data_IF_937016119993
#
_entry.id   IF_937016119993
#
_cell.length_a   1.000
_cell.length_b   1.000
_cell.length_c   1.000
_cell.angle_alpha   90.00
_cell.angle_beta   90.00
_cell.angle_gamma   90.00
#
_symmetry.space_group_name_H-M   'P 1'
#
loop_
_entity.id
_entity.type
_entity.pdbx_description
1 polymer ?
#
# COMPACT_ATOMS: atom_id res chain seq x y z
N UNK A 1 44.48 -28.89 -29.10
CA UNK A 1 43.67 -27.84 -29.08
C UNK A 1 42.59 -27.58 -28.71
N UNK A 2 42.78 -26.85 -27.18
CA UNK A 2 41.26 -26.76 -26.47
C UNK A 2 40.35 -25.34 -26.86
N UNK A 3 39.37 -25.32 -26.99
CA UNK A 3 38.77 -23.84 -27.26
C UNK A 3 38.36 -23.98 -25.83
N UNK A 4 38.52 -22.41 -25.81
CA UNK A 4 38.58 -21.60 -24.20
C UNK A 4 37.08 -21.33 -24.38
N UNK A 5 36.42 -21.05 -22.64
CA UNK A 5 35.72 -20.11 -22.19
C UNK A 5 34.75 -19.61 -22.71
N UNK A 6 33.23 -19.73 -22.42
CA UNK A 6 32.33 -19.52 -22.47
C UNK A 6 32.15 -18.93 -21.62
N UNK A 7 32.48 -17.20 -20.95
CA UNK A 7 31.93 -16.46 -20.13
C UNK A 7 30.66 -16.40 -19.89
N UNK A 8 29.83 -16.90 -18.98
CA UNK A 8 28.06 -16.87 -19.05
C UNK A 8 27.90 -15.68 -18.14
N UNK A 9 29.08 -14.97 -17.50
CA UNK A 9 28.89 -13.56 -16.78
C UNK A 9 29.09 -12.75 -17.64
N UNK A 10 29.22 -12.70 -18.67
CA UNK A 10 29.82 -11.51 -19.60
C UNK A 10 28.13 -11.29 -20.54
N UNK A 11 27.67 -12.21 -20.65
CA UNK A 11 26.34 -12.54 -21.22
C UNK A 11 24.46 -11.91 -20.21
N UNK A 12 24.72 -12.22 -18.96
CA UNK A 12 24.06 -11.49 -18.17
C UNK A 12 24.32 -10.09 -17.43
N UNK A 13 25.61 -9.58 -17.82
CA UNK A 13 26.03 -8.16 -17.69
C UNK A 13 25.53 -7.35 -18.75
N UNK A 14 24.83 -7.68 -20.61
CA UNK A 14 24.85 -7.44 -21.29
C UNK A 14 23.26 -6.90 -21.38
N UNK A 15 21.92 -7.87 -20.43
CA UNK A 15 20.84 -7.70 -20.54
C UNK A 15 20.40 -6.92 -19.60
N UNK A 16 21.46 -6.11 -18.52
CA UNK A 16 20.80 -5.32 -17.67
C UNK A 16 20.86 -3.76 -17.57
N UNK A 17 22.07 -3.51 -18.50
CA UNK A 17 22.39 -1.76 -18.74
C UNK A 17 21.63 -1.08 -19.99
N UNK A 18 20.92 -1.65 -21.01
CA UNK A 18 19.88 -1.46 -22.02
C UNK A 18 18.38 -0.90 -21.95
N UNK A 19 18.26 -0.05 -20.85
CA UNK A 19 16.87 0.74 -20.23
C UNK A 19 17.36 2.11 -21.47
N UNK A 20 18.23 2.50 -21.91
CA UNK A 20 18.25 3.44 -22.84
C UNK A 20 17.26 3.99 -23.47
N UNK A 21 16.23 5.03 -23.69
CA UNK A 21 15.01 5.28 -24.58
C UNK A 21 14.69 4.45 -25.71
N UNK A 22 14.28 3.42 -26.11
CA UNK A 22 13.72 3.06 -26.81
C UNK A 22 12.84 3.65 -26.99
N UNK A 23 12.60 3.78 -28.68
CA UNK A 23 11.24 4.22 -29.40
C UNK A 23 10.53 3.36 -29.25
N UNK A 24 9.34 3.84 -28.75
CA UNK A 24 8.02 2.16 -28.84
C UNK A 24 8.44 1.75 -30.35
N UNK A 25 8.71 0.13 -30.34
CA UNK A 25 8.60 -0.16 -31.57
C UNK A 25 7.39 -0.50 -32.09
N UNK A 26 7.44 0.37 -33.77
CA UNK A 26 6.07 0.07 -34.14
C UNK A 26 4.71 -0.68 -34.09
N UNK A 27 5.36 -1.62 -34.01
CA UNK A 27 5.04 -3.27 -34.04
C UNK A 27 4.46 -3.64 -33.08
N UNK A 28 4.57 -3.11 -32.01
CA UNK A 28 4.15 -3.37 -30.46
C UNK A 28 2.41 -2.68 -30.60
N UNK A 29 1.67 -3.44 -30.89
CA UNK A 29 0.28 -2.63 -30.45
C UNK A 29 -0.28 -3.22 -29.27
N UNK A 30 -0.24 -2.07 -28.16
CA UNK A 30 -0.54 -2.52 -26.89
C UNK A 30 -2.19 -2.54 -26.94
N UNK A 31 -3.06 -1.79 -28.04
CA UNK A 31 -4.10 -2.07 -28.07
C UNK A 31 -4.81 -3.90 -27.97
N UNK A 32 -4.05 -4.41 -28.97
CA UNK A 32 -3.93 -5.35 -29.17
C UNK A 32 -3.78 -6.50 -28.30
N UNK A 33 -2.57 -6.30 -27.48
CA UNK A 33 -1.85 -7.23 -26.11
C UNK A 33 -2.93 -6.96 -25.37
N UNK A 34 -3.94 -5.33 -24.76
CA UNK A 34 -4.63 -5.61 -23.87
C UNK A 34 -5.56 -6.43 -24.55
N UNK A 35 -6.07 -6.45 -25.14
CA UNK A 35 -7.32 -6.77 -25.84
C UNK A 35 -7.14 -9.28 -25.41
N UNK A 36 -6.04 -9.32 -25.97
CA UNK A 36 -5.55 -10.40 -25.40
C UNK A 36 -5.33 -11.18 -24.07
N UNK A 37 -4.69 -9.86 -22.99
CA UNK A 37 -4.85 -10.22 -21.74
C UNK A 37 -5.96 -9.98 -21.43
N UNK A 38 -7.89 -8.97 -21.58
CA UNK A 38 -8.75 -9.29 -21.25
C UNK A 38 -9.56 -10.46 -21.13
N UNK A 39 -9.07 -11.42 -22.51
CA UNK A 39 -9.63 -12.60 -22.15
C UNK A 39 -9.22 -14.02 -21.57
N UNK A 40 -8.02 -13.66 -20.82
CA UNK A 40 -7.58 -14.40 -19.70
C UNK A 40 -8.52 -14.23 -18.71
N UNK A 41 -9.07 -15.80 -18.32
CA UNK A 41 -9.91 -15.74 -16.72
C UNK A 41 -8.75 -16.38 -15.85
N UNK A 42 -9.06 -15.96 -15.03
CA UNK A 42 -8.10 -16.62 -13.63
C UNK A 42 -8.64 -18.70 -13.91
N UNK A 43 -6.86 -19.39 -14.35
CA UNK A 43 -7.08 -21.07 -14.40
C UNK A 43 -8.10 -21.54 -13.30
N UNK A 44 -7.79 -21.08 -11.90
CA UNK A 44 -8.78 -20.96 -10.71
C UNK A 44 -9.31 -20.41 -9.90
N UNK A 45 -10.34 -20.09 -9.71
CA UNK A 45 -11.05 -19.11 -8.75
C UNK A 45 -10.64 -19.01 -7.37
N UNK A 46 -10.04 -20.07 -6.87
CA UNK A 46 -8.89 -20.29 -5.49
C UNK A 46 -7.90 -19.74 -5.31
N UNK A 47 -7.43 -19.06 -6.83
CA UNK A 47 -5.94 -18.48 -6.70
C UNK A 47 -6.30 -17.17 -6.07
N UNK A 48 -7.36 -16.50 -6.85
CA UNK A 48 -7.21 -15.07 -6.38
C UNK A 48 -8.01 -14.65 -5.29
N UNK A 49 -6.80 -14.52 -4.56
CA UNK A 49 -7.69 -13.97 -2.97
C UNK A 49 -6.71 -12.90 -2.68
N UNK A 50 -8.24 -12.05 -2.15
CA UNK A 50 -8.12 -10.55 -1.81
C UNK A 50 -8.37 -11.13 0.37
N UNK A 51 -7.63 -9.63 0.94
CA UNK A 51 -7.43 -9.82 2.24
C UNK A 51 -7.69 -8.31 2.37
N UNK A 52 -8.98 -8.11 2.95
CA UNK A 52 -9.72 -6.63 3.72
C UNK A 52 -8.42 -6.29 4.65
N UNK A 53 -8.00 -4.93 4.30
CA UNK A 53 -6.73 -3.91 4.57
C UNK A 53 -7.29 -3.30 5.53
N UNK A 54 -8.50 -3.03 6.14
CA UNK A 54 -8.92 -2.40 7.66
C UNK A 54 -8.58 -3.75 8.34
N UNK A 55 -8.65 -5.04 7.88
CA UNK A 55 -8.93 -6.06 9.28
C UNK A 55 -7.68 -6.01 9.70
N UNK A 56 -6.71 -6.21 8.57
CA UNK A 56 -5.44 -7.30 8.95
C UNK A 56 -4.42 -5.58 9.87
N UNK A 57 -4.88 -4.10 9.41
CA UNK A 57 -4.25 -3.03 10.18
C UNK A 57 -4.99 -2.89 11.39
N UNK A 58 -6.10 -3.34 11.77
CA UNK A 58 -7.07 -3.54 13.02
C UNK A 58 -6.03 -4.10 14.03
N UNK A 59 -5.55 -5.75 13.72
CA UNK A 59 -5.64 -6.99 14.45
C UNK A 59 -4.07 -7.14 14.29
N UNK A 60 -3.11 -6.36 13.43
CA UNK A 60 -1.66 -6.75 12.95
C UNK A 60 -1.23 -6.50 14.58
N UNK A 61 -1.34 -5.81 15.19
CA UNK A 61 -0.58 -4.79 16.38
C UNK A 61 -0.72 -6.46 17.30
N UNK A 62 -1.94 -6.90 17.95
CA UNK A 62 -2.33 -8.02 18.83
C UNK A 62 -1.45 -9.23 18.41
N UNK A 63 -1.76 -9.40 16.99
CA UNK A 63 -1.05 -10.66 16.47
C UNK A 63 0.29 -10.65 16.37
N UNK A 64 0.67 -9.69 15.47
CA UNK A 64 1.84 -9.46 15.66
C UNK A 64 2.99 -9.69 17.00
N UNK A 65 2.25 -9.12 18.32
CA UNK A 65 2.49 -9.35 19.32
C UNK A 65 2.66 -10.93 20.28
N UNK A 66 1.51 -11.46 19.21
CA UNK A 66 1.36 -12.78 19.78
C UNK A 66 2.40 -13.81 18.75
N UNK A 67 2.89 -13.27 17.64
CA UNK A 67 3.71 -14.07 16.77
C UNK A 67 3.04 -15.02 15.71
N UNK A 68 1.67 -14.43 15.52
CA UNK A 68 0.42 -15.39 14.73
C UNK A 68 -0.03 -14.18 13.48
N UNK A 69 1.23 -13.50 12.97
CA UNK A 69 0.41 -12.46 11.63
C UNK A 69 -0.10 -13.50 10.82
N UNK A 70 0.96 -14.68 10.57
CA UNK A 70 0.42 -15.50 9.06
C UNK A 70 -1.24 -15.66 9.65
N UNK A 71 -1.32 -16.15 10.63
CA UNK A 71 -3.07 -16.62 10.81
C UNK A 71 -3.61 -15.82 10.53
N UNK A 72 -3.83 -14.78 10.79
CA UNK A 72 -4.25 -13.21 10.60
C UNK A 72 -4.46 -13.12 9.01
N UNK A 73 -3.29 -13.33 8.21
CA UNK A 73 -3.27 -13.26 7.18
C UNK A 73 -4.56 -14.24 6.03
N UNK A 74 -4.18 -15.75 6.55
CA UNK A 74 -5.02 -16.60 6.49
C UNK A 74 -6.51 -16.60 6.68
N UNK A 75 -6.52 -16.31 7.68
CA UNK A 75 -8.26 -16.05 8.26
C UNK A 75 -8.92 -15.25 7.64
N UNK A 76 -8.00 -14.01 7.21
CA UNK A 76 -8.75 -12.88 6.78
C UNK A 76 -8.62 -12.88 5.07
N UNK A 77 -8.59 -13.91 4.25
CA UNK A 77 -8.14 -14.47 2.81
C UNK A 77 -9.30 -14.43 2.47
N UNK A 78 -9.86 -13.92 1.46
CA UNK A 78 -11.13 -14.29 0.83
C UNK A 78 -11.44 -14.47 -0.09
N UNK A 79 -11.79 -15.49 -1.33
CA UNK A 79 -11.85 -15.09 -2.97
C UNK A 79 -12.46 -14.05 -3.54
N UNK A 80 -11.58 -13.49 -3.96
CA UNK A 80 -12.51 -12.20 -4.93
C UNK A 80 -12.07 -11.89 -6.17
N UNK A 81 -13.13 -11.51 -7.24
CA UNK A 81 -13.48 -11.06 -8.37
C UNK A 81 -13.06 -9.74 -9.15
N UNK A 82 -12.76 -8.93 -7.69
CA UNK A 82 -11.88 -7.26 -8.19
C UNK A 82 -10.82 -7.38 -7.15
N UNK A 83 -9.59 -6.90 -7.14
CA UNK A 83 -8.60 -6.54 -6.64
C UNK A 83 -8.63 -5.02 -6.91
N UNK A 84 -8.73 -4.35 -5.88
CA UNK A 84 -8.17 -2.80 -5.93
C UNK A 84 -7.19 -2.74 -5.90
N UNK A 85 -6.06 -3.09 -5.15
CA UNK A 85 -4.46 -3.18 -5.50
C UNK A 85 -3.80 -4.09 -5.18
N UNK A 86 -3.31 -4.36 -6.29
CA UNK A 86 -2.37 -5.64 -6.70
C UNK A 86 -1.09 -5.57 -6.17
N UNK A 87 -0.42 -6.43 -5.34
CA UNK A 87 0.91 -6.22 -5.62
C UNK A 87 2.04 -7.33 -5.50
N UNK A 88 2.44 -7.34 -6.93
CA UNK A 88 3.32 -8.46 -7.50
C UNK A 88 4.43 -8.79 -6.88
N UNK A 89 5.42 -7.59 -6.80
CA UNK A 89 6.60 -7.92 -6.15
C UNK A 89 6.95 -8.00 -5.04
N UNK A 90 5.64 -8.45 -3.75
CA UNK A 90 6.09 -8.96 -2.46
C UNK A 90 6.15 -9.88 -2.13
N UNK A 91 5.95 -11.31 -2.98
CA UNK A 91 5.76 -12.60 -2.86
C UNK A 91 7.28 -13.50 -1.81
N UNK A 92 8.18 -12.60 -2.08
CA UNK A 92 9.47 -12.90 -1.26
C UNK A 92 9.93 -12.11 -0.08
N UNK A 93 9.12 -11.23 0.31
CA UNK A 93 9.14 -10.11 1.32
C UNK A 93 8.67 -10.72 2.31
N UNK A 94 9.15 -10.96 3.53
CA UNK A 94 8.30 -11.30 5.34
C UNK A 94 6.97 -10.43 5.40
N UNK A 95 6.10 -10.90 5.77
CA UNK A 95 4.87 -10.68 5.79
C UNK A 95 4.86 -9.51 6.99
N UNK A 96 5.98 -8.92 7.79
CA UNK A 96 5.70 -8.07 8.38
C UNK A 96 6.23 -6.65 7.49
N UNK A 97 6.93 -6.78 6.65
CA UNK A 97 7.76 -5.53 5.82
C UNK A 97 6.25 -5.65 4.98
N UNK A 98 5.31 -6.58 4.42
CA UNK A 98 4.14 -6.23 3.76
C UNK A 98 3.02 -5.09 4.91
N UNK A 99 2.36 -5.71 5.91
CA UNK A 99 2.39 -4.89 7.05
C UNK A 99 3.02 -3.29 6.77
N UNK A 100 3.97 -3.09 7.05
CA UNK A 100 4.46 -2.24 7.42
C UNK A 100 4.26 -1.05 6.43
N UNK A 101 4.38 -1.48 4.68
CA UNK A 101 4.72 -0.76 3.76
C UNK A 101 2.77 -0.30 3.37
N UNK A 102 1.65 -0.98 4.03
CA UNK A 102 0.77 -1.12 3.92
C UNK A 102 0.04 -0.10 5.10
N UNK A 103 0.15 -0.18 6.14
CA UNK A 103 0.37 0.86 6.64
C UNK A 103 0.89 2.27 6.83
N UNK A 104 2.17 1.98 6.01
CA UNK A 104 2.50 3.49 5.25
C UNK A 104 1.84 3.78 4.42
N UNK A 105 1.24 3.24 3.48
CA UNK A 105 0.52 4.03 2.37
C UNK A 105 -0.84 4.20 2.58
N UNK A 106 -1.74 3.71 3.61
CA UNK A 106 -3.19 4.00 4.24
C UNK A 106 -3.04 5.39 5.96
N UNK A 107 -2.01 4.70 6.59
CA UNK A 107 -1.99 5.93 7.50
C UNK A 107 -1.04 7.21 7.67
N UNK A 108 0.06 7.03 6.68
CA UNK A 108 1.08 8.35 6.86
C UNK A 108 0.47 9.71 6.32
N UNK A 109 -0.77 9.70 5.30
CA UNK A 109 -1.55 11.13 4.84
C UNK A 109 -2.22 11.27 6.17
N UNK A 110 -2.95 11.03 6.62
CA UNK A 110 -4.40 11.49 7.82
C UNK A 110 -3.23 11.91 9.13
N UNK A 111 -2.31 10.54 9.25
CA UNK A 111 -1.45 10.85 10.48
C UNK A 111 -0.47 12.41 10.35
N UNK A 112 0.17 12.72 8.80
CA UNK A 112 0.89 13.57 8.90
C UNK A 112 -0.23 15.03 9.08
N UNK A 113 -1.53 15.16 8.43
CA UNK A 113 -2.36 16.18 8.64
C UNK A 113 -2.59 16.60 9.98
N UNK A 114 -2.93 15.14 10.87
CA UNK A 114 -2.85 15.85 12.39
C UNK A 114 -2.41 15.84 13.34
N UNK A 115 -0.45 15.54 12.83
CA UNK A 115 0.56 15.67 13.49
C UNK A 115 0.83 17.40 13.40
N UNK A 116 0.47 17.45 12.38
CA UNK A 116 0.81 19.35 11.90
C UNK A 116 -0.18 20.10 12.18
N UNK A 117 -1.75 19.62 12.09
CA UNK A 117 -2.74 20.46 13.15
C UNK A 117 -2.20 20.52 14.41
N UNK A 118 -1.93 19.45 15.16
CA UNK A 118 -0.90 19.51 16.76
C UNK A 118 -0.13 20.33 16.76
N UNK A 119 0.83 20.53 15.53
CA UNK A 119 2.27 21.23 15.88
C UNK A 119 1.88 23.10 15.93
N UNK A 120 0.40 23.07 14.97
CA UNK A 120 0.52 24.60 14.84
C UNK A 120 -0.14 24.74 16.02
N UNK A 121 -1.06 23.69 16.59
CA UNK A 121 -1.92 24.64 17.89
C UNK A 121 -0.99 24.90 18.60
N UNK A 122 0.00 24.03 19.28
CA UNK A 122 1.19 24.11 20.18
C UNK A 122 1.63 25.28 20.30
N UNK A 123 2.32 25.50 18.92
CA UNK A 123 3.21 26.70 18.20
C UNK A 123 1.99 28.13 19.05
N UNK A 124 0.48 28.24 18.49
CA UNK A 124 -0.05 29.25 18.96
C UNK A 124 -0.57 29.33 20.31
N UNK A 125 -0.69 28.14 20.97
CA UNK A 125 -0.39 28.51 22.29
C UNK A 125 1.11 28.62 23.25
N UNK A 126 2.23 28.09 22.18
CA UNK A 126 3.25 28.82 22.88
C UNK A 126 3.50 30.39 22.55
N UNK A 127 2.89 31.10 21.33
CA UNK A 127 3.38 32.63 21.48
C UNK A 127 2.30 32.99 22.22
N UNK A 128 0.63 32.96 22.86
CA UNK A 128 0.13 33.07 23.86
C UNK A 128 0.73 33.08 25.29
N UNK A 129 1.66 32.68 24.90
CA UNK A 129 2.44 32.52 26.63
C UNK A 129 1.81 31.68 27.77
N UNK A 130 0.65 30.81 26.93
CA UNK A 130 0.07 29.54 27.87
C UNK A 130 1.03 28.33 27.87
N UNK A 131 2.12 28.24 27.23
CA UNK A 131 2.82 26.70 27.10
C UNK A 131 4.41 27.51 27.83
N UNK A 132 5.21 26.66 28.92
CA UNK A 132 6.01 27.29 29.43
C UNK A 132 7.35 27.52 28.71
N UNK A 133 7.89 28.40 28.57
CA UNK A 133 9.24 28.29 27.97
C UNK A 133 10.39 27.56 28.72
N UNK A 134 10.95 26.42 27.95
CA UNK A 134 12.03 25.56 28.80
C UNK A 134 13.14 26.37 29.48
N UNK A 135 13.43 26.55 30.46
CA UNK A 135 14.24 27.53 31.26
C UNK A 135 15.85 27.32 30.74
N UNK A 136 16.03 26.21 30.35
CA UNK A 136 17.64 25.87 29.82
C UNK A 136 18.17 26.43 28.11
N UNK A 137 17.24 26.52 27.80
CA UNK A 137 17.47 26.77 26.03
C UNK A 137 16.68 27.70 25.28
N UNK A 138 16.93 29.43 25.65
CA UNK A 138 16.46 30.10 24.76
C UNK A 138 14.99 30.25 23.99
N UNK A 139 14.50 30.96 23.43
CA UNK A 139 13.45 30.82 22.47
C UNK A 139 13.28 29.64 21.46
N UNK A 140 13.02 28.41 21.80
CA UNK A 140 12.76 27.47 21.37
C UNK A 140 11.62 26.67 21.32
N UNK A 141 10.52 26.80 20.57
CA UNK A 141 9.26 26.06 20.60
C UNK A 141 9.43 24.31 20.34
N UNK A 142 9.71 23.94 21.63
CA UNK A 142 9.93 22.42 21.56
C UNK A 142 8.51 21.72 21.72
N UNK A 143 7.47 22.35 22.13
CA UNK A 143 6.07 21.89 22.41
C UNK A 143 5.47 21.48 20.96
N UNK A 144 5.98 22.19 19.97
CA UNK A 144 5.75 22.08 19.00
C UNK A 144 5.87 20.44 17.92
N UNK A 145 7.26 20.19 18.38
CA UNK A 145 8.30 18.67 18.11
C UNK A 145 7.31 17.64 19.06
N UNK A 146 6.90 17.99 20.00
CA UNK A 146 7.16 16.90 20.97
C UNK A 146 5.15 16.95 20.76
N UNK A 147 4.59 18.26 20.69
CA UNK A 147 2.72 18.02 20.48
C UNK A 147 2.47 16.89 19.47
N UNK A 148 3.28 17.62 18.01
CA UNK A 148 2.87 17.04 17.03
C UNK A 148 3.60 15.32 16.57
N UNK A 149 4.58 15.11 17.38
CA UNK A 149 5.40 13.36 17.27
C UNK A 149 3.93 13.20 18.16
N UNK A 150 3.97 13.46 19.31
CA UNK A 150 2.54 12.28 20.11
C UNK A 150 1.63 12.61 19.55
N UNK A 151 1.05 13.55 18.75
CA UNK A 151 -0.12 13.42 17.69
C UNK A 151 0.11 12.15 16.62
N UNK A 152 1.19 12.45 15.87
CA UNK A 152 1.56 12.15 14.81
C UNK A 152 1.67 10.20 15.16
N UNK A 153 2.44 9.97 16.22
CA UNK A 153 2.45 8.22 16.55
C UNK A 153 1.40 7.53 16.41
N UNK A 154 0.22 7.75 17.87
CA UNK A 154 -0.46 7.38 17.96
C UNK A 154 -1.36 7.52 16.88
N UNK A 155 -2.13 8.35 15.87
CA UNK A 155 -2.49 8.48 14.68
C UNK A 155 -2.35 7.30 13.54
N UNK A 156 -0.86 7.43 13.37
CA UNK A 156 -0.41 6.70 12.63
C UNK A 156 -0.85 5.22 12.74
N UNK A 157 -0.19 4.55 14.16
CA UNK A 157 -0.89 3.21 14.13
C UNK A 157 -2.00 2.94 14.83
N UNK A 158 -3.13 4.10 14.93
CA UNK A 158 -4.42 3.75 15.52
C UNK A 158 -5.38 4.15 14.48
N UNK A 159 -4.89 5.17 13.89
CA UNK A 159 -6.06 5.87 13.15
C UNK A 159 -6.22 5.01 11.67
N UNK A 160 -6.85 4.02 11.55
CA UNK A 160 -7.40 3.21 10.76
C UNK A 160 -8.61 3.89 10.08
N UNK A 161 -8.31 5.18 9.52
CA UNK A 161 -9.50 5.73 8.73
C UNK A 161 -10.47 4.93 8.05
N UNK A 162 -11.50 4.82 8.67
CA UNK A 162 -12.69 4.16 7.86
C UNK A 162 -13.42 4.77 6.34
N UNK A 163 -12.37 4.85 5.67
CA UNK A 163 -12.25 5.43 4.16
C UNK A 163 -11.90 4.23 3.19
N UNK A 164 -12.85 3.73 2.40
CA UNK A 164 -14.29 3.99 1.71
C UNK A 164 -15.34 3.01 1.26
N UNK A 165 -16.19 3.49 1.53
CA UNK A 165 -17.53 2.57 1.34
C UNK A 165 -17.11 1.76 0.13
N UNK A 166 -17.44 0.66 0.13
CA UNK A 166 -17.35 -0.70 -1.21
C UNK A 166 -17.99 -0.38 -2.13
N UNK A 167 -17.49 0.60 -3.36
CA UNK A 167 -17.61 0.88 -4.66
C UNK A 167 -19.01 -0.27 -4.81
N UNK A 168 -20.43 0.66 -5.13
CA UNK A 168 -21.35 -0.85 -5.72
C UNK A 168 -20.38 -2.21 -6.16
N UNK A 169 -20.53 -3.23 -5.77
CA UNK A 169 -20.18 -4.51 -6.45
C UNK A 169 -21.18 -4.55 -8.27
N UNK A 170 -20.37 -4.33 -9.71
CA UNK A 170 -20.26 -4.28 -10.66
C UNK A 170 -21.49 -5.12 -11.19
N UNK A 171 -21.68 -6.11 -10.18
CA UNK A 171 -22.53 -7.41 -10.32
C UNK A 171 -24.14 -6.66 -10.99
N UNK A 172 -24.25 -5.50 -9.76
CA UNK A 172 -25.93 -4.76 -9.94
C UNK A 172 -26.59 -4.41 -11.52
N UNK A 173 -25.22 -4.14 -12.18
CA UNK A 173 -25.21 -3.71 -13.42
C UNK A 173 -25.63 -4.84 -14.59
N UNK A 174 -25.08 -5.68 -14.30
CA UNK A 174 -25.00 -7.07 -15.17
C UNK A 174 -26.30 -7.74 -15.04
N UNK A 175 -27.25 -8.07 -13.96
CA UNK A 175 -28.34 -8.63 -13.69
C UNK A 175 -29.20 -7.69 -13.81
N UNK A 176 -29.43 -6.11 -13.87
CA UNK A 176 -30.40 -5.63 -14.58
C UNK A 176 -30.31 -5.51 -16.11
N UNK A 177 -29.28 -5.61 -16.61
CA UNK A 177 -29.45 -5.92 -18.01
C UNK A 177 -29.58 -6.89 -18.47
N UNK A 178 -29.45 -8.36 -17.79
CA UNK A 178 -30.39 -9.54 -18.46
C UNK A 178 -31.86 -9.43 -17.81
N UNK A 179 -32.44 -8.49 -16.93
CA UNK A 179 -34.02 -8.38 -16.82
C UNK A 179 -34.34 -7.59 -17.48
N UNK A 180 -33.86 -6.69 -18.51
CA UNK A 180 -34.50 -5.98 -18.66
C UNK A 180 -34.62 -6.19 -20.82
N UNK A 181 -33.44 -7.34 -20.86
CA UNK A 181 -33.81 -8.12 -22.31
C UNK A 181 -34.61 -9.32 -22.20
N UNK A 182 -36.09 -9.25 -22.51
CA UNK A 182 -37.75 -9.97 -22.65
C UNK A 182 -38.16 -10.41 -22.23
N UNK A 183 -39.65 -10.65 -22.29
CA UNK A 183 -40.18 -10.61 -24.11
C UNK A 183 -40.34 -9.67 -23.84
#
# INVERSE_FOLDING_TARGET
ATPSGLNFADDLLRVHTDWGESKPDPCLDVDAFVEIITQFEATSPGVVRSVPVFVILQHSLLYAYRRRLQELWYRSSMEAQVIDEFWSHSWQAPSWQKYVNLLFLNNTWPASVVGTLTAVAALVLFLTGVLPEWAETGRTCRWCILLGTLAYYPTFLLLCCKQLPARPSFRGLHETAKNSIGP
#
